data_IF_482714772957
#
_entry.id   IF_482714772957
#
_cell.length_a   1.000
_cell.length_b   1.000
_cell.length_c   1.000
_cell.angle_alpha   90.00
_cell.angle_beta   90.00
_cell.angle_gamma   90.00
#
_symmetry.space_group_name_H-M   'P 1'
#
loop_
_entity.id
_entity.type
_entity.pdbx_description
1 polymer ?
#
# COMPACT_ATOMS: atom_id res chain seq x y z
N UNK A 1 -68.57 -10.59 39.84
CA UNK A 1 -68.54 -12.40 39.04
C UNK A 1 -67.33 -12.83 38.47
N UNK A 2 -67.09 -13.63 38.76
CA UNK A 2 -66.44 -14.83 38.20
C UNK A 2 -65.87 -15.74 37.11
N UNK A 3 -64.87 -15.67 37.19
CA UNK A 3 -64.41 -16.96 36.09
C UNK A 3 -64.95 -17.82 35.25
N UNK A 4 -64.63 -17.87 33.77
CA UNK A 4 -63.89 -19.28 33.56
C UNK A 4 -63.04 -19.20 32.53
N UNK A 5 -61.65 -20.25 33.04
CA UNK A 5 -60.15 -20.72 32.47
C UNK A 5 -60.78 -21.54 31.34
N UNK A 6 -60.48 -21.44 29.80
CA UNK A 6 -59.93 -22.86 29.56
C UNK A 6 -58.53 -22.68 28.06
N UNK A 7 -58.35 -24.04 28.93
CA UNK A 7 -56.97 -24.74 28.26
C UNK A 7 -57.40 -25.21 26.72
N UNK A 8 -57.10 -24.86 25.71
CA UNK A 8 -56.53 -25.74 25.20
C UNK A 8 -54.99 -26.65 24.84
N UNK A 9 -55.01 -27.94 24.59
CA UNK A 9 -53.77 -28.79 24.07
C UNK A 9 -53.51 -28.74 23.14
N UNK A 10 -51.89 -28.60 22.68
CA UNK A 10 -51.42 -29.44 21.24
C UNK A 10 -51.72 -29.46 19.95
N UNK A 11 -50.79 -28.81 19.38
CA UNK A 11 -49.68 -29.96 18.60
C UNK A 11 -48.69 -28.96 17.76
N UNK A 12 -47.81 -29.72 17.77
CA UNK A 12 -46.36 -29.32 17.42
C UNK A 12 -46.67 -29.79 15.56
N UNK A 13 -45.99 -28.62 14.91
CA UNK A 13 -45.97 -28.57 13.47
C UNK A 13 -44.76 -28.57 13.02
N UNK A 14 -44.16 -29.87 12.81
CA UNK A 14 -42.89 -29.88 12.10
C UNK A 14 -42.63 -29.18 11.00
N UNK A 15 -41.84 -28.54 10.78
CA UNK A 15 -41.32 -27.53 10.12
C UNK A 15 -40.86 -28.43 8.57
N UNK A 16 -41.55 -28.82 7.67
CA UNK A 16 -40.87 -29.16 6.31
C UNK A 16 -40.01 -28.44 5.67
N UNK A 17 -39.17 -28.55 5.42
CA UNK A 17 -38.00 -27.73 4.66
C UNK A 17 -38.26 -28.12 3.32
N UNK A 18 -38.14 -26.94 2.62
CA UNK A 18 -38.62 -26.90 1.17
C UNK A 18 -37.29 -26.70 0.41
N UNK A 19 -36.84 -27.54 -0.40
CA UNK A 19 -35.30 -26.82 -1.12
C UNK A 19 -35.26 -25.58 -1.42
N UNK A 20 -34.98 -24.76 -1.38
CA UNK A 20 -34.78 -23.45 -2.91
C UNK A 20 -33.74 -23.48 -3.27
N UNK A 21 -33.78 -24.15 -4.71
CA UNK A 21 -32.79 -24.23 -5.32
C UNK A 21 -32.49 -22.05 -5.63
N UNK A 22 -31.71 -21.97 -5.49
CA UNK A 22 -31.05 -20.62 -5.69
C UNK A 22 -29.43 -21.14 -6.38
N UNK A 23 -29.56 -20.76 -7.77
CA UNK A 23 -28.68 -20.87 -9.04
C UNK A 23 -27.51 -19.95 -8.30
N UNK A 24 -26.46 -20.77 -7.83
CA UNK A 24 -25.24 -20.03 -7.46
C UNK A 24 -23.91 -19.67 -8.91
N UNK A 25 -24.75 -18.68 -9.82
CA UNK A 25 -23.20 -18.11 -10.64
C UNK A 25 -22.16 -17.90 -9.55
N UNK A 26 -21.57 -18.71 -9.00
CA UNK A 26 -20.19 -18.45 -8.67
C UNK A 26 -19.15 -18.40 -9.95
N UNK A 27 -18.87 -17.37 -10.85
CA UNK A 27 -17.87 -17.51 -11.52
C UNK A 27 -16.73 -17.67 -11.01
N UNK A 28 -16.36 -18.71 -11.01
CA UNK A 28 -15.29 -19.05 -10.32
C UNK A 28 -13.88 -18.90 -11.10
N UNK A 29 -13.48 -17.91 -10.84
CA UNK A 29 -11.71 -17.52 -11.60
C UNK A 29 -10.90 -18.26 -10.98
N UNK A 30 -11.18 -19.51 -10.87
CA UNK A 30 -9.58 -20.56 -10.72
C UNK A 30 -8.23 -20.28 -10.81
N UNK A 31 -7.92 -19.15 -10.53
CA UNK A 31 -6.10 -18.96 -10.42
C UNK A 31 -5.41 -19.16 -9.34
N UNK A 32 -5.90 -20.45 -8.48
CA UNK A 32 -5.09 -21.00 -7.42
C UNK A 32 -3.73 -21.68 -7.96
N UNK A 33 -2.71 -20.51 -9.47
CA UNK A 33 -1.55 -21.45 -9.25
C UNK A 33 -1.12 -21.50 -7.69
N UNK A 34 -0.78 -22.76 -7.27
CA UNK A 34 0.09 -22.65 -6.15
C UNK A 34 1.61 -22.77 -6.78
N UNK A 35 1.92 -21.55 -6.57
CA UNK A 35 3.64 -21.40 -7.25
C UNK A 35 4.03 -21.58 -6.06
N UNK A 36 4.95 -23.28 -6.13
CA UNK A 36 5.89 -23.98 -5.42
C UNK A 36 7.06 -23.21 -5.07
N UNK A 37 7.03 -22.53 -3.92
CA UNK A 37 8.05 -21.69 -3.34
C UNK A 37 9.86 -22.27 -4.00
N UNK A 38 9.33 -22.09 -5.12
CA UNK A 38 11.24 -22.08 -5.56
C UNK A 38 11.39 -20.86 -5.46
N UNK A 39 12.18 -20.58 -4.43
CA UNK A 39 13.17 -19.34 -4.12
C UNK A 39 12.66 -17.87 -4.59
N UNK A 40 11.52 -17.33 -3.28
CA UNK A 40 11.72 -16.27 -3.00
C UNK A 40 12.39 -15.50 -2.24
N UNK A 41 13.40 -15.32 -3.02
CA UNK A 41 14.74 -15.00 -2.29
C UNK A 41 14.55 -13.90 -0.74
N UNK A 42 14.97 -14.53 0.24
CA UNK A 42 14.83 -13.69 1.40
C UNK A 42 14.62 -12.06 1.32
N UNK A 43 15.28 -11.32 0.10
CA UNK A 43 15.44 -10.09 -0.22
C UNK A 43 14.40 -9.39 -1.18
N UNK A 44 12.90 -10.86 -1.51
CA UNK A 44 11.85 -9.59 -1.75
C UNK A 44 10.84 -10.20 -1.84
N UNK A 45 9.64 -9.58 -1.98
CA UNK A 45 8.79 -9.49 -0.89
C UNK A 45 7.69 -8.74 -1.52
N UNK A 46 6.57 -10.15 -2.19
CA UNK A 46 5.09 -9.23 -2.67
C UNK A 46 3.89 -8.63 -1.33
N UNK A 47 4.24 -7.20 -1.78
CA UNK A 47 3.42 -6.42 -0.89
C UNK A 47 2.00 -5.56 -1.73
N UNK A 48 0.66 -6.26 -0.76
CA UNK A 48 -0.54 -5.07 -1.36
C UNK A 48 -0.29 -3.77 -0.22
N UNK A 49 0.16 -2.34 -1.08
CA UNK A 49 0.28 -1.26 0.16
C UNK A 49 -1.32 -0.45 0.39
N UNK A 50 -2.03 -1.18 -0.80
CA UNK A 50 -3.73 -0.44 -0.86
C UNK A 50 -4.43 -0.85 0.69
N UNK A 51 -4.02 -1.42 1.72
CA UNK A 51 -4.54 -1.59 2.95
C UNK A 51 -4.44 -0.75 4.07
N UNK A 52 -3.46 0.10 3.42
CA UNK A 52 -3.78 1.59 4.62
C UNK A 52 -3.52 2.83 3.82
N UNK A 53 -3.81 3.33 2.63
CA UNK A 53 -3.92 4.57 2.06
C UNK A 53 -5.23 5.14 2.06
N UNK A 54 -5.72 5.64 3.35
CA UNK A 54 -6.91 6.57 2.96
C UNK A 54 -7.30 7.47 1.68
N UNK A 55 -6.08 8.05 1.47
CA UNK A 55 -5.41 8.68 0.31
C UNK A 55 -5.22 8.28 -1.19
N UNK A 56 -6.15 8.05 -2.29
CA UNK A 56 -5.28 7.30 -3.20
C UNK A 56 -3.88 8.19 -4.03
N UNK A 57 -3.28 8.34 -3.46
CA UNK A 57 -2.19 9.35 -4.00
C UNK A 57 -0.31 8.24 -4.46
N UNK A 58 -0.85 7.02 -4.51
CA UNK A 58 0.46 6.35 -5.04
C UNK A 58 1.10 6.52 -6.88
N UNK A 59 2.28 6.72 -7.14
CA UNK A 59 2.75 7.00 -8.20
C UNK A 59 2.30 6.67 -8.98
N UNK A 60 2.19 7.17 -10.46
CA UNK A 60 1.23 7.67 -11.42
C UNK A 60 1.01 6.37 -12.39
N UNK A 61 2.10 5.58 -12.09
CA UNK A 61 2.19 4.08 -12.62
C UNK A 61 1.45 3.14 -11.87
N UNK A 62 1.10 3.63 -10.23
CA UNK A 62 0.50 2.80 -9.66
C UNK A 62 -1.08 3.36 -9.48
N UNK A 63 -1.42 4.58 -10.40
CA UNK A 63 -2.74 5.21 -10.34
C UNK A 63 -3.73 4.36 -9.89
N UNK A 64 -4.22 4.84 -8.58
CA UNK A 64 -5.46 4.69 -7.47
C UNK A 64 -5.60 3.48 -7.91
N UNK A 65 -5.22 2.12 -7.65
CA UNK A 65 -5.81 0.96 -7.43
C UNK A 65 -5.37 0.17 -6.21
N UNK A 66 -6.74 0.38 -5.75
CA UNK A 66 -6.89 -0.23 -4.25
C UNK A 66 -6.73 -2.15 -4.98
N UNK A 67 -5.65 -3.17 -4.39
CA UNK A 67 -5.27 -4.24 -4.73
C UNK A 67 -4.28 -4.15 -5.81
N UNK A 68 -3.23 -3.49 -5.52
CA UNK A 68 -1.79 -3.27 -6.37
C UNK A 68 -1.42 -4.33 -5.48
N UNK A 69 -0.69 -5.14 -6.74
CA UNK A 69 0.38 -6.16 -5.61
C UNK A 69 1.92 -5.88 -6.27
N UNK A 70 2.99 -4.89 -5.69
CA UNK A 70 4.40 -4.56 -5.57
C UNK A 70 5.31 -5.64 -5.46
N UNK A 71 6.40 -6.06 -6.05
CA UNK A 71 7.35 -6.47 -5.63
C UNK A 71 8.33 -5.17 -4.99
N UNK A 72 8.73 -5.35 -4.04
CA UNK A 72 9.86 -5.12 -3.39
C UNK A 72 10.79 -5.81 -2.94
N UNK A 73 12.31 -5.30 -3.29
CA UNK A 73 13.41 -5.24 -2.36
C UNK A 73 14.28 -5.04 -1.52
N UNK A 74 14.44 -6.18 -0.36
CA UNK A 74 14.96 -5.40 0.62
C UNK A 74 16.09 -5.71 1.22
N UNK A 75 16.92 -5.92 -0.06
CA UNK A 75 18.30 -6.19 0.61
C UNK A 75 19.56 -5.09 0.54
N UNK A 76 18.56 -3.17 0.17
CA UNK A 76 18.90 -1.97 0.16
C UNK A 76 18.92 -1.46 1.54
N UNK A 77 18.11 -2.14 2.59
CA UNK A 77 17.69 -2.13 4.04
C UNK A 77 18.87 -2.56 5.02
N UNK A 78 20.19 -3.35 4.37
CA UNK A 78 21.33 -4.12 5.30
C UNK A 78 21.99 -2.94 5.01
N UNK A 79 22.47 -1.77 4.48
CA UNK A 79 23.55 -0.69 4.27
C UNK A 79 22.62 0.83 3.84
N UNK A 80 21.25 0.64 3.66
CA UNK A 80 20.46 1.91 3.62
C UNK A 80 20.79 2.13 1.97
N UNK A 81 21.25 1.41 0.92
CA UNK A 81 21.34 1.88 -0.44
C UNK A 81 20.66 1.84 -0.67
N UNK A 82 19.82 3.35 -0.68
CA UNK A 82 18.88 4.08 -1.51
C UNK A 82 19.50 5.40 -2.48
N UNK A 83 18.97 5.18 -3.75
CA UNK A 83 19.51 6.18 -4.47
C UNK A 83 17.98 7.23 -4.87
N UNK A 84 18.08 8.33 -5.00
CA UNK A 84 17.36 9.54 -5.67
C UNK A 84 16.13 8.46 -6.90
N UNK A 85 15.16 9.02 -7.09
CA UNK A 85 14.24 8.33 -7.65
C UNK A 85 13.97 7.93 -7.72
N UNK A 86 13.99 6.39 -6.36
CA UNK A 86 13.79 5.01 -5.86
C UNK A 86 12.51 5.05 -5.28
N UNK A 87 11.35 4.69 -5.48
CA UNK A 87 10.21 4.01 -5.22
C UNK A 87 10.57 3.18 -3.66
N UNK A 88 9.88 4.14 -3.09
CA UNK A 88 10.06 2.89 -1.41
C UNK A 88 8.88 2.80 -0.76
N UNK A 89 8.77 1.39 -0.07
CA UNK A 89 7.10 1.44 0.45
C UNK A 89 7.93 1.80 2.26
N UNK A 90 7.37 2.52 2.78
CA UNK A 90 7.51 2.61 4.16
C UNK A 90 5.97 2.51 5.08
N UNK A 91 6.28 2.65 6.44
CA UNK A 91 5.48 2.38 7.79
C UNK A 91 4.96 4.02 7.70
N UNK A 92 3.88 4.83 7.67
CA UNK A 92 3.24 5.91 7.95
C UNK A 92 3.83 6.44 9.07
N UNK A 93 4.62 7.30 9.21
CA UNK A 93 4.91 7.85 10.74
C UNK A 93 4.11 7.92 11.85
N UNK A 94 2.83 8.40 11.12
CA UNK A 94 1.45 8.61 12.50
C UNK A 94 1.22 7.31 12.95
N UNK A 95 0.88 6.52 11.95
CA UNK A 95 0.25 4.88 12.13
C UNK A 95 1.22 4.28 11.60
N UNK A 96 1.67 2.93 12.17
CA UNK A 96 2.82 2.42 11.73
C UNK A 96 2.61 1.12 11.56
N UNK A 97 1.19 1.19 11.24
CA UNK A 97 -0.02 -0.02 10.67
C UNK A 97 -0.08 0.15 9.38
N UNK A 98 -0.09 1.32 8.82
CA UNK A 98 -0.40 1.33 7.19
C UNK A 98 1.13 1.39 6.60
N UNK A 99 0.93 1.20 5.01
CA UNK A 99 2.35 0.89 4.56
C UNK A 99 2.08 2.17 3.42
N UNK A 100 3.15 3.31 3.11
CA UNK A 100 2.84 3.81 2.12
C UNK A 100 3.98 3.66 0.61
N UNK A 101 3.85 3.82 -0.14
CA UNK A 101 4.25 3.84 -1.18
C UNK A 101 4.62 5.67 -2.18
N UNK A 102 6.41 6.03 -1.42
CA UNK A 102 6.50 7.49 -2.44
C UNK A 102 7.73 7.35 -3.13
N UNK A 103 8.08 8.45 -3.48
CA UNK A 103 8.99 8.39 -4.45
C UNK A 103 9.83 9.05 -3.63
N UNK A 104 11.72 8.31 -3.55
CA UNK A 104 12.79 9.12 -2.59
C UNK A 104 13.01 10.51 -3.52
N UNK A 105 13.10 11.60 -2.61
CA UNK A 105 13.51 13.05 -3.37
C UNK A 105 14.57 13.47 -2.66
N UNK A 106 15.07 13.19 -1.12
CA UNK A 106 16.58 13.58 -1.00
C UNK A 106 17.00 12.45 0.11
N UNK A 107 18.18 12.77 0.12
CA UNK A 107 19.02 11.40 1.37
C UNK A 107 19.68 12.43 2.88
N UNK A 108 19.95 11.93 3.34
CA UNK A 108 20.37 11.66 4.64
C UNK A 108 21.65 13.14 4.79
N UNK A 109 21.79 14.07 5.06
CA UNK A 109 22.79 15.31 5.09
C UNK A 109 22.24 16.42 4.10
N UNK A 110 21.71 15.83 3.08
CA UNK A 110 21.40 16.36 2.06
C UNK A 110 20.82 18.42 1.64
N UNK A 111 21.27 18.80 1.10
CA UNK A 111 19.90 19.88 1.10
C UNK A 111 19.04 19.64 -0.10
N UNK A 112 18.28 20.48 0.43
CA UNK A 112 16.92 20.22 -0.91
C UNK A 112 15.95 21.46 -0.60
N UNK A 113 15.40 21.90 -2.22
CA UNK A 113 14.55 23.04 -1.97
C UNK A 113 13.53 22.73 -1.57
N UNK A 114 12.43 23.49 -0.78
CA UNK A 114 10.74 23.15 -0.49
C UNK A 114 10.28 23.12 -1.31
N UNK A 115 9.11 22.26 -1.87
CA UNK A 115 8.42 22.80 -3.06
C UNK A 115 7.65 23.57 -3.18
N UNK A 116 7.67 24.39 -4.17
CA UNK A 116 6.68 26.04 -3.82
C UNK A 116 7.02 27.00 -3.08
N UNK A 117 8.34 27.15 -2.08
CA UNK A 117 8.68 27.74 -2.14
C UNK A 117 10.38 28.31 -1.92
N UNK A 118 10.86 29.62 -1.81
CA UNK A 118 12.17 29.67 -1.73
C UNK A 118 13.19 28.79 -0.28
N UNK A 119 12.21 28.17 0.56
CA UNK A 119 13.20 28.11 1.80
C UNK A 119 13.94 26.52 0.98
N UNK A 120 15.41 26.38 1.49
CA UNK A 120 16.29 25.11 1.32
C UNK A 120 16.50 24.85 3.03
N UNK A 121 16.40 23.13 2.92
CA UNK A 121 16.28 22.76 4.32
C UNK A 121 17.57 21.52 4.17
N UNK A 122 17.94 21.25 4.97
CA UNK A 122 18.54 20.29 5.63
C UNK A 122 18.00 19.00 5.53
N UNK A 123 18.42 18.31 5.13
CA UNK A 123 17.96 16.81 5.49
C UNK A 123 18.29 15.98 6.72
N UNK A 124 17.39 15.90 8.11
CA UNK A 124 18.78 15.38 9.17
C UNK A 124 19.53 14.02 8.56
N UNK A 125 20.36 13.54 9.42
CA UNK A 125 21.14 12.34 9.63
C UNK A 125 20.21 11.31 9.31
N UNK A 126 20.15 10.11 9.46
CA UNK A 126 19.07 9.04 9.09
C UNK A 126 17.94 9.42 8.66
N UNK A 127 17.54 10.21 8.06
CA UNK A 127 16.38 10.59 7.56
C UNK A 127 16.10 11.11 5.98
N UNK A 128 15.22 10.51 5.40
CA UNK A 128 15.12 11.06 3.94
C UNK A 128 13.83 11.85 3.33
N UNK A 129 13.58 12.03 2.56
CA UNK A 129 12.31 13.26 2.10
C UNK A 129 11.82 12.35 1.30
N UNK A 130 10.46 12.13 1.20
CA UNK A 130 9.54 11.53 -0.19
C UNK A 130 8.43 12.04 0.05
N UNK A 131 8.10 12.47 -1.56
CA UNK A 131 6.87 12.66 -2.22
C UNK A 131 6.18 11.88 -2.96
N UNK A 132 4.53 12.05 -2.93
CA UNK A 132 4.18 11.57 -4.22
C UNK A 132 4.51 12.06 -5.66
N UNK A 133 3.85 10.93 -7.03
CA UNK A 133 4.19 11.99 -8.23
C UNK A 133 2.47 12.21 -8.06
N UNK A 134 1.40 12.54 -7.12
CA UNK A 134 0.31 13.10 -7.41
C UNK A 134 0.62 14.38 -6.07
N UNK A 135 1.53 15.51 -6.49
CA UNK A 135 1.59 16.72 -5.84
C UNK A 135 0.06 17.14 -5.34
N UNK A 136 -1.01 17.18 -5.66
CA UNK A 136 -2.45 17.52 -5.37
C UNK A 136 -2.62 17.30 -4.43
N UNK A 137 -2.53 15.93 -3.93
CA UNK A 137 -3.63 14.89 -3.18
C UNK A 137 -2.64 13.95 -1.98
N UNK A 138 -1.12 14.29 -1.71
CA UNK A 138 -0.43 13.19 -1.62
C UNK A 138 0.10 13.45 0.11
N UNK A 139 -0.70 12.72 0.80
CA UNK A 139 0.20 12.52 2.49
C UNK A 139 1.66 12.25 2.02
N UNK A 140 2.43 12.98 2.31
CA UNK A 140 3.77 12.90 1.90
C UNK A 140 4.89 13.93 3.37
N UNK A 141 6.09 13.73 2.38
CA UNK A 141 7.04 14.55 3.58
C UNK A 141 6.73 16.32 3.32
N UNK A 142 5.52 16.80 2.59
CA UNK A 142 5.30 18.21 2.68
C UNK A 142 4.44 18.30 4.07
N UNK A 143 3.76 17.23 4.06
CA UNK A 143 2.61 17.40 5.20
C UNK A 143 3.53 17.03 6.57
N UNK A 144 4.23 15.65 6.63
CA UNK A 144 5.00 15.27 7.97
C UNK A 144 6.36 16.06 8.22
N UNK A 145 6.95 16.27 7.23
CA UNK A 145 8.47 16.29 6.95
C UNK A 145 9.39 15.00 6.70
N UNK A 146 10.97 15.23 6.85
CA UNK A 146 11.95 13.99 6.74
C UNK A 146 10.76 12.78 7.54
N UNK A 147 11.39 11.72 7.13
CA UNK A 147 10.81 10.16 7.60
C UNK A 147 12.74 9.82 8.04
N UNK A 148 12.32 9.11 9.32
CA UNK A 148 13.47 8.20 9.59
C UNK A 148 13.65 7.38 8.69
N UNK A 149 14.84 6.87 7.61
CA UNK A 149 15.18 5.38 7.21
C UNK A 149 14.76 4.69 7.65
N UNK A 150 14.92 4.68 8.68
CA UNK A 150 14.21 2.83 9.99
C UNK A 150 12.66 2.57 9.44
N UNK A 151 11.75 3.79 8.85
CA UNK A 151 10.38 3.05 8.70
C UNK A 151 10.34 2.53 7.11
N UNK A 152 11.58 2.50 6.31
CA UNK A 152 11.83 1.83 4.99
C UNK A 152 11.16 0.57 5.36
N UNK A 153 10.40 -0.08 4.12
CA UNK A 153 10.68 -1.67 4.23
C UNK A 153 11.10 -2.06 3.30
N UNK A 154 11.23 -1.25 2.06
CA UNK A 154 11.87 -2.04 0.85
C UNK A 154 12.00 -0.98 -0.14
N UNK A 155 12.53 -1.09 -1.38
CA UNK A 155 12.56 -0.65 -2.32
C UNK A 155 11.76 -1.27 -3.78
N UNK A 156 10.75 -0.48 -3.95
CA UNK A 156 9.60 -0.85 -5.12
C UNK A 156 10.23 -0.88 -5.92
N UNK A 157 10.61 -2.36 -6.51
CA UNK A 157 11.32 -2.97 -7.76
C UNK A 157 10.22 -3.01 -9.16
N UNK A 158 8.90 -3.81 -9.31
CA UNK A 158 7.95 -4.30 -10.11
C UNK A 158 6.27 -3.77 -9.36
N UNK A 159 5.94 -3.52 -10.49
CA UNK A 159 4.11 -4.07 -10.24
C UNK A 159 4.23 -5.16 -11.25
N UNK A 160 3.43 -6.10 -9.86
CA UNK A 160 3.18 -7.43 -10.39
C UNK A 160 1.78 -7.63 -10.55
N UNK A 161 0.36 -6.63 -10.19
CA UNK A 161 -0.63 -6.70 -10.41
C UNK A 161 -1.10 -5.19 -10.29
N UNK A 162 -2.26 -5.19 -11.07
CA UNK A 162 -3.57 -5.84 -12.17
C UNK A 162 -2.25 -5.57 -13.11
N UNK A 163 -2.61 -6.86 -14.17
CA UNK A 163 -2.07 -7.53 -15.30
C UNK A 163 -1.38 -6.27 -16.21
N UNK A 164 -2.48 -5.28 -16.41
CA UNK A 164 -2.41 -4.01 -17.22
C UNK A 164 -1.41 -3.38 -16.74
N UNK A 165 -1.00 -3.23 -15.86
CA UNK A 165 0.26 -2.44 -14.99
C UNK A 165 1.69 -2.91 -14.92
N UNK A 166 1.77 -4.33 -14.94
CA UNK A 166 3.24 -4.84 -14.74
C UNK A 166 4.15 -4.81 -15.52
N UNK A 167 5.19 -4.26 -15.03
CA UNK A 167 6.00 -3.81 -15.60
C UNK A 167 6.89 -3.16 -14.01
N UNK A 168 8.28 -2.92 -14.71
CA UNK A 168 9.33 -2.42 -13.72
C UNK A 168 9.06 -0.97 -13.59
N UNK A 169 9.67 -0.59 -12.53
CA UNK A 169 9.22 1.00 -11.69
C UNK A 169 10.38 1.85 -11.98
N UNK A 170 10.15 2.66 -12.53
CA UNK A 170 11.71 3.67 -12.91
C UNK A 170 11.72 4.56 -11.85
N UNK A 171 12.92 4.49 -11.73
CA UNK A 171 14.46 4.99 -11.08
C UNK A 171 14.46 6.44 -11.40
N UNK A 172 13.70 7.31 -11.28
CA UNK A 172 13.97 8.83 -11.95
C UNK A 172 13.38 9.78 -10.96
N UNK A 173 14.37 10.53 -10.94
CA UNK A 173 13.65 12.02 -10.43
C UNK A 173 12.67 12.79 -11.03
N UNK A 174 11.73 13.18 -10.34
CA UNK A 174 10.60 13.92 -11.29
C UNK A 174 10.89 15.00 -11.68
N UNK A 175 10.28 15.58 -12.80
CA UNK A 175 10.68 16.17 -13.85
C UNK A 175 10.94 18.00 -12.98
N UNK A 176 9.70 18.16 -11.77
CA UNK A 176 10.46 19.15 -11.36
C UNK A 176 11.29 19.86 -10.07
N UNK A 177 11.71 18.56 -10.20
CA UNK A 177 12.95 18.32 -8.88
C UNK A 177 14.41 18.37 -9.72
N UNK A 178 15.40 19.02 -9.57
CA UNK A 178 16.20 19.49 -9.60
C UNK A 178 17.31 18.24 -9.19
N UNK A 179 17.77 17.48 -9.31
CA UNK A 179 18.37 16.10 -8.21
C UNK A 179 19.63 17.23 -7.59
N UNK A 180 19.98 16.80 -6.56
CA UNK A 180 20.81 17.41 -5.93
C UNK A 180 22.27 17.75 -6.09
N UNK A 181 22.81 18.59 -5.89
CA UNK A 181 24.01 18.36 -6.51
C UNK A 181 25.23 17.86 -5.72
#
# INVERSE_FOLDING_TARGET
>A
SSQPKRRLRRRGRRRRFSPVTTTTEAHACRCSAVLHPTAVSRTLSLVDPSTGDPHPSGPKNFGGIRGAVVLAERSCLQKYQFSHGDVVLFKCPSDHRELFVKRLIALPGEWMQLPGTPDIIKIPEGHCWVEGDNAACSWDSRSFGPIPLGLIKGRVAHVIWPPSKIGRVDTKMPENRISPL
#
